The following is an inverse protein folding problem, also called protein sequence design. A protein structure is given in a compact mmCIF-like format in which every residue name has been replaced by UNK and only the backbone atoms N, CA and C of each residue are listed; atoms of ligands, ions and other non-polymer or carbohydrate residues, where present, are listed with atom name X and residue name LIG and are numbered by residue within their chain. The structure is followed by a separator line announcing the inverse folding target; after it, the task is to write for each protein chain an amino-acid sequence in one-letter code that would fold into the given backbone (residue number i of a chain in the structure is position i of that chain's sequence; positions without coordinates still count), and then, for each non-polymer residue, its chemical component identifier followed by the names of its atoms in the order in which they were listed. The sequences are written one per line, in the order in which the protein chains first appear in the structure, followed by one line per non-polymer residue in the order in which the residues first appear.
data_IF_979621160039
#
_entry.id   IF_979621160039
#
_cell.length_a   1.000
_cell.length_b   1.000
_cell.length_c   1.000
_cell.angle_alpha   90.00
_cell.angle_beta   90.00
_cell.angle_gamma   90.00
#
_symmetry.space_group_name_H-M   'P 1'
#
loop_
_entity.id
_entity.type
_entity.pdbx_description
1 polymer ?
#
# COMPACT_ATOMS: atom_id res chain seq x y z
N UNK A 1 2.02 64.34 31.65
CA UNK A 1 0.62 64.12 31.01
C UNK A 1 0.64 63.28 30.14
N UNK A 2 0.29 62.02 30.25
CA UNK A 2 0.00 61.19 28.72
C UNK A 2 -0.94 61.15 28.13
N UNK A 3 -0.94 61.79 26.73
CA UNK A 3 -1.77 61.81 26.01
C UNK A 3 -2.52 60.92 25.40
N UNK A 4 -4.11 61.17 25.25
CA UNK A 4 -5.17 60.43 25.68
C UNK A 4 -5.08 60.24 24.17
N UNK A 5 -4.06 59.36 23.32
CA UNK A 5 -4.08 59.10 21.59
C UNK A 5 -5.21 57.56 21.81
N UNK A 6 -6.59 58.37 21.37
CA UNK A 6 -8.08 57.86 21.16
C UNK A 6 -7.56 56.88 20.21
N UNK A 7 -7.42 55.31 20.61
CA UNK A 7 -6.76 53.79 20.29
C UNK A 7 -8.24 54.29 18.59
N UNK A 8 -7.77 54.36 17.18
CA UNK A 8 -8.54 54.07 16.54
C UNK A 8 -9.33 52.53 15.99
N UNK A 9 -10.57 52.20 15.77
CA UNK A 9 -11.14 51.33 15.19
C UNK A 9 -10.23 50.77 14.24
N UNK A 10 -9.24 49.86 13.78
CA UNK A 10 -8.41 49.35 12.90
C UNK A 10 -9.40 48.97 11.14
N UNK A 11 -10.81 48.84 11.43
CA UNK A 11 -11.51 48.26 10.28
C UNK A 11 -12.59 49.46 10.35
N UNK A 12 -12.70 50.17 10.89
CA UNK A 12 -13.21 51.60 10.18
C UNK A 12 -12.29 52.15 9.43
N UNK A 13 -10.98 52.28 10.25
CA UNK A 13 -10.05 52.86 9.32
C UNK A 13 -9.62 53.03 8.02
N UNK A 14 -9.88 51.73 7.69
CA UNK A 14 -9.17 50.86 6.83
C UNK A 14 -10.72 51.44 5.51
N UNK A 15 -11.66 51.86 6.25
CA UNK A 15 -12.54 52.68 4.98
C UNK A 15 -13.10 54.21 5.38
N UNK A 16 -11.72 54.98 5.46
CA UNK A 16 -11.93 55.71 5.63
C UNK A 16 -12.22 57.08 6.69
N UNK A 17 -12.99 56.30 7.80
CA UNK A 17 -13.88 56.78 8.53
C UNK A 17 -13.19 56.27 10.22
N UNK A 18 -12.64 57.40 10.52
CA UNK A 18 -12.44 57.74 11.92
C UNK A 18 -13.19 57.10 13.14
N UNK A 19 -13.07 56.07 13.58
CA UNK A 19 -14.57 55.89 14.93
C UNK A 19 -13.17 55.45 16.22
N UNK A 20 -13.35 56.05 17.20
CA UNK A 20 -13.00 55.72 18.87
C UNK A 20 -13.22 54.24 19.00
N UNK A 21 -12.05 53.80 19.15
CA UNK A 21 -11.76 52.19 19.73
C UNK A 21 -12.77 52.05 20.89
N UNK A 22 -13.53 51.14 21.27
CA UNK A 22 -13.69 50.83 22.68
C UNK A 22 -13.45 49.88 23.21
N UNK A 23 -12.96 48.75 22.58
CA UNK A 23 -12.53 47.21 22.84
C UNK A 23 -11.49 46.56 21.96
N UNK A 24 -10.92 46.37 22.71
CA UNK A 24 -9.17 45.39 21.95
C UNK A 24 -10.05 43.61 21.34
N UNK A 25 -10.16 43.24 20.55
CA UNK A 25 -9.92 42.08 19.73
C UNK A 25 -8.74 41.23 20.17
N UNK A 26 -8.76 40.40 21.47
CA UNK A 26 -7.43 39.50 21.27
C UNK A 26 -7.30 38.51 20.12
N UNK A 27 -8.24 38.21 19.44
CA UNK A 27 -8.09 37.05 18.22
C UNK A 27 -8.31 37.74 16.78
N UNK A 28 -8.28 38.78 16.54
CA UNK A 28 -7.86 39.89 16.20
C UNK A 28 -6.74 40.48 16.02
N UNK A 29 -6.49 40.68 16.86
CA UNK A 29 -5.11 41.68 17.56
C UNK A 29 -5.55 43.31 16.99
N UNK A 30 -6.92 43.05 16.80
CA UNK A 30 -7.62 44.69 16.49
C UNK A 30 -8.20 45.58 17.58
N UNK A 31 -8.02 46.66 17.44
CA UNK A 31 -8.74 47.74 17.98
C UNK A 31 -10.56 47.63 17.38
N UNK A 32 -11.46 47.75 18.15
CA UNK A 32 -12.62 47.54 17.72
C UNK A 32 -13.97 48.88 18.27
N UNK A 33 -14.36 49.40 17.53
CA UNK A 33 -15.13 50.51 17.85
C UNK A 33 -16.84 49.92 17.88
N UNK A 34 -17.42 50.43 19.18
CA UNK A 34 -18.40 49.18 19.36
C UNK A 34 -19.68 49.17 18.19
N UNK A 35 -19.69 49.64 17.17
CA UNK A 35 -20.13 49.42 15.88
C UNK A 35 -19.72 47.69 14.97
N UNK A 36 -18.18 48.10 15.22
CA UNK A 36 -17.36 47.02 14.60
C UNK A 36 -17.08 45.56 15.51
N UNK A 37 -17.09 46.11 16.88
CA UNK A 37 -17.47 44.73 18.11
C UNK A 37 -18.64 44.15 17.90
N UNK A 38 -19.65 44.90 17.77
CA UNK A 38 -20.82 43.91 17.26
C UNK A 38 -20.65 43.24 16.05
N UNK A 39 -20.86 43.39 15.16
CA UNK A 39 -20.43 42.95 13.86
C UNK A 39 -19.91 41.73 14.25
N UNK A 40 -18.64 41.66 14.73
CA UNK A 40 -17.67 40.52 15.06
C UNK A 40 -18.21 39.35 15.62
N UNK A 41 -18.88 40.05 16.89
CA UNK A 41 -19.67 39.10 17.83
C UNK A 41 -20.86 38.40 17.04
N UNK A 42 -21.43 38.82 15.90
CA UNK A 42 -22.52 38.34 15.18
C UNK A 42 -21.69 37.36 14.51
N UNK A 43 -20.63 37.57 13.74
CA UNK A 43 -19.70 36.92 12.28
C UNK A 43 -19.61 35.56 13.65
N UNK A 44 -19.47 35.56 15.08
CA UNK A 44 -18.82 34.84 15.59
C UNK A 44 -19.78 33.81 16.41
N UNK A 45 -20.96 34.49 16.33
CA UNK A 45 -21.88 33.53 17.21
C UNK A 45 -23.04 33.27 15.35
N UNK A 46 -22.81 33.52 14.44
CA UNK A 46 -23.23 32.82 13.03
C UNK A 46 -22.01 32.05 12.84
N UNK A 47 -20.98 31.75 13.38
CA UNK A 47 -19.88 30.62 12.71
C UNK A 47 -20.13 29.55 13.94
N UNK A 48 -20.47 29.41 14.59
CA UNK A 48 -20.47 28.72 15.99
C UNK A 48 -21.57 27.61 15.52
N UNK A 49 -22.98 27.49 14.93
CA UNK A 49 -23.58 26.55 14.17
C UNK A 49 -23.33 25.78 13.00
N UNK A 50 -22.50 26.40 12.36
CA UNK A 50 -22.06 26.13 11.00
C UNK A 50 -20.71 24.98 11.68
N UNK A 51 -19.95 25.62 12.58
CA UNK A 51 -18.75 24.44 13.43
C UNK A 51 -19.84 23.24 14.19
N UNK A 52 -20.91 23.49 14.55
CA UNK A 52 -21.71 22.40 15.40
C UNK A 52 -22.55 21.42 14.50
N UNK A 53 -22.92 21.68 13.40
CA UNK A 53 -23.28 21.33 12.10
C UNK A 53 -22.40 20.65 11.27
N UNK A 54 -21.01 20.77 11.31
CA UNK A 54 -19.82 19.78 10.36
C UNK A 54 -19.56 19.20 11.77
N UNK A 55 -19.35 19.29 12.98
CA UNK A 55 -18.89 18.38 14.01
C UNK A 55 -20.18 17.05 13.94
N UNK A 56 -21.42 17.64 13.73
CA UNK A 56 -22.49 16.77 13.92
C UNK A 56 -22.67 15.76 12.80
N UNK A 57 -22.00 16.41 11.75
CA UNK A 57 -21.92 15.66 10.55
C UNK A 57 -20.92 14.57 10.56
N UNK A 58 -19.63 14.76 11.00
CA UNK A 58 -18.56 14.48 10.86
C UNK A 58 -18.91 12.64 11.89
N UNK A 59 -19.53 13.22 13.37
CA UNK A 59 -19.85 12.50 14.06
C UNK A 59 -20.77 11.01 13.32
N UNK A 60 -21.82 11.80 12.47
CA UNK A 60 -22.87 10.54 11.94
C UNK A 60 -22.11 10.24 11.22
N UNK A 61 -21.26 10.64 10.19
CA UNK A 61 -20.31 9.51 9.03
C UNK A 61 -19.25 8.76 10.15
N UNK A 62 -18.82 8.84 10.67
CA UNK A 62 -17.97 8.42 11.68
C UNK A 62 -18.73 7.01 12.26
N UNK A 63 -19.80 7.20 13.09
CA UNK A 63 -20.57 6.14 13.18
C UNK A 63 -21.23 5.36 12.07
N UNK A 64 -21.79 5.66 10.72
CA UNK A 64 -22.03 4.82 9.44
C UNK A 64 -20.74 4.29 9.47
N UNK A 65 -19.86 4.80 9.42
CA UNK A 65 -18.33 4.02 9.40
C UNK A 65 -18.14 3.10 10.30
N UNK A 66 -18.42 3.08 11.49
CA UNK A 66 -18.34 1.57 12.75
C UNK A 66 -19.15 0.76 12.13
N UNK A 67 -20.39 1.07 11.70
CA UNK A 67 -21.23 -0.09 11.41
C UNK A 67 -21.26 -0.84 10.39
N UNK A 68 -20.60 -0.12 9.54
CA UNK A 68 -19.93 -0.66 7.82
C UNK A 68 -19.08 -1.67 7.94
N UNK A 69 -17.79 -1.50 9.20
CA UNK A 69 -16.68 -2.16 9.85
C UNK A 69 -17.32 -3.27 10.26
N UNK A 70 -18.41 -2.89 11.51
CA UNK A 70 -18.85 -4.23 11.98
C UNK A 70 -19.29 -5.26 11.24
N UNK A 71 -20.58 -4.85 10.02
CA UNK A 71 -21.16 -5.71 9.30
C UNK A 71 -19.83 -6.07 8.60
N UNK A 72 -18.82 -5.54 7.88
CA UNK A 72 -17.72 -6.33 6.75
C UNK A 72 -17.01 -7.47 7.92
N UNK A 73 -16.62 -7.06 8.94
CA UNK A 73 -16.33 -7.94 9.94
C UNK A 73 -17.25 -9.68 10.00
N UNK A 74 -18.25 -9.54 10.26
CA UNK A 74 -19.15 -10.51 9.65
C UNK A 74 -19.20 -10.99 9.02
N UNK A 75 -19.10 -10.35 7.56
CA UNK A 75 -19.00 -11.23 6.00
C UNK A 75 -17.71 -12.00 5.86
N UNK A 76 -16.81 -11.30 6.47
CA UNK A 76 -15.20 -11.63 6.37
C UNK A 76 -15.26 -12.84 7.26
N UNK A 77 -15.70 -13.07 7.95
CA UNK A 77 -15.88 -14.16 8.70
C UNK A 77 -16.54 -15.43 8.25
N UNK A 78 -17.42 -15.08 7.98
CA UNK A 78 -18.76 -16.16 6.76
C UNK A 78 -17.64 -16.67 5.79
N UNK A 79 -16.64 -15.69 5.48
CA UNK A 79 -16.16 -16.00 4.34
C UNK A 79 -14.89 -17.04 4.29
N UNK A 80 -14.53 -16.66 5.64
CA UNK A 80 -12.92 -17.15 5.92
C UNK A 80 -13.75 -18.89 6.32
N UNK A 81 -15.13 -19.10 6.85
CA UNK A 81 -15.59 -20.21 7.22
C UNK A 81 -15.97 -20.74 6.23
N UNK A 82 -16.39 -20.14 4.91
CA UNK A 82 -17.32 -20.97 3.99
C UNK A 82 -15.28 -21.42 3.02
N UNK A 83 -14.74 -20.49 2.88
CA UNK A 83 -13.44 -21.10 2.44
C UNK A 83 -12.97 -22.11 2.80
N UNK A 84 -12.56 -21.97 4.16
CA UNK A 84 -12.06 -23.44 4.98
C UNK A 84 -12.97 -24.49 4.62
N UNK A 85 -14.24 -24.37 4.64
CA UNK A 85 -15.20 -25.65 4.31
C UNK A 85 -14.97 -26.22 3.13
N UNK A 86 -14.38 -25.29 2.23
CA UNK A 86 -14.61 -25.66 0.88
C UNK A 86 -12.82 -26.05 0.66
N UNK A 87 -11.89 -25.58 1.00
CA UNK A 87 -10.33 -26.16 1.19
C UNK A 87 -10.78 -27.81 1.74
N UNK A 88 -11.14 -27.94 3.31
CA UNK A 88 -11.17 -29.30 3.69
C UNK A 88 -11.67 -30.54 2.82
N UNK A 89 -12.93 -29.81 2.00
CA UNK A 89 -13.83 -30.41 0.95
C UNK A 89 -13.25 -31.03 -0.05
N UNK A 90 -12.22 -30.48 -0.40
CA UNK A 90 -11.10 -30.35 -2.01
C UNK A 90 -9.79 -31.38 -1.69
N UNK A 91 -9.12 -31.19 -0.10
CA UNK A 91 -8.23 -32.34 0.62
C UNK A 91 -8.94 -33.35 0.77
N UNK A 92 -10.22 -33.84 1.19
CA UNK A 92 -10.82 -35.06 1.10
C UNK A 92 -11.18 -35.61 -0.16
N UNK A 93 -11.36 -34.83 -1.51
CA UNK A 93 -11.64 -35.12 -2.54
C UNK A 93 -9.98 -35.90 -2.52
N UNK A 94 -9.10 -35.18 -2.98
CA UNK A 94 -7.58 -35.64 -2.78
C UNK A 94 -7.16 -36.70 -2.51
N UNK A 95 -7.49 -36.66 -1.34
CA UNK A 95 -6.85 -37.92 -0.54
C UNK A 95 -8.09 -39.03 -1.11
N UNK A 96 -8.99 -38.76 -1.31
CA UNK A 96 -9.66 -39.81 -2.04
C UNK A 96 -9.12 -40.41 -3.27
N UNK A 97 -8.62 -39.36 -4.01
CA UNK A 97 -8.25 -39.55 -5.40
C UNK A 97 -6.69 -40.38 -5.41
N UNK A 98 -5.95 -39.89 -4.14
CA UNK A 98 -4.91 -40.74 -3.91
C UNK A 98 -4.79 -42.17 -3.70
N UNK A 99 -5.68 -42.21 -2.65
CA UNK A 99 -6.15 -43.84 -1.72
C UNK A 99 -6.17 -44.96 -3.06
N UNK A 100 -6.93 -43.84 -4.38
CA UNK A 100 -7.57 -45.25 -5.51
C UNK A 100 -6.86 -45.16 -6.39
N UNK A 101 -5.98 -44.61 -6.60
CA UNK A 101 -4.46 -44.51 -7.73
C UNK A 101 -3.47 -45.34 -6.50
N UNK A 102 -2.97 -45.49 -4.97
CA UNK A 102 -2.77 -46.09 -4.51
C UNK A 102 -2.82 -47.92 -4.30
N UNK A 103 -3.97 -48.09 -4.47
CA UNK A 103 -5.17 -49.14 -4.66
C UNK A 103 -5.04 -50.19 -6.08
N UNK A 104 -4.81 -48.98 -7.18
CA UNK A 104 -4.07 -49.68 -8.78
C UNK A 104 -3.28 -49.70 -8.90
N UNK A 105 -2.18 -49.34 -8.24
CA UNK A 105 -0.72 -49.44 -8.21
C UNK A 105 -0.41 -50.56 -7.69
N UNK A 106 -0.89 -50.55 -6.46
CA UNK A 106 -0.67 -52.24 -5.60
C UNK A 106 -1.26 -53.18 -6.39
N UNK A 107 -2.40 -52.77 -6.85
CA UNK A 107 -2.84 -54.13 -7.69
C UNK A 107 -2.12 -54.74 -8.81
N UNK A 108 -2.10 -53.35 -9.80
CA UNK A 108 -0.81 -53.94 -10.78
C UNK A 108 0.15 -54.58 -10.36
N UNK A 109 0.74 -54.41 -9.22
CA UNK A 109 2.27 -54.75 -8.74
C UNK A 109 1.79 -56.24 -8.17
N UNK A 110 1.01 -56.42 -7.36
CA UNK A 110 1.00 -57.81 -7.10
C UNK A 110 0.33 -58.43 -8.20
N UNK A 111 0.22 -58.20 -8.86
CA UNK A 111 -0.24 -58.90 -10.16
C UNK A 111 0.94 -59.47 -11.16
N UNK A 112 1.91 -58.66 -11.17
CA UNK A 112 2.84 -58.81 -12.31
C UNK A 112 4.13 -59.07 -11.47
N UNK A 113 4.19 -59.83 -9.75
CA UNK A 113 4.63 -60.21 -8.64
C UNK A 113 3.99 -61.81 -8.90
N UNK A 114 2.67 -61.97 -8.68
CA UNK A 114 2.10 -62.80 -8.81
C UNK A 114 2.68 -64.43 -9.88
N UNK A 115 2.69 -63.17 -11.61
CA UNK A 115 3.16 -63.97 -12.49
C UNK A 115 4.19 -64.60 -12.16
N UNK A 116 5.27 -63.57 -11.65
CA UNK A 116 6.88 -63.62 -11.99
C UNK A 116 6.40 -65.45 -10.71
N UNK A 117 6.14 -65.18 -9.74
CA UNK A 117 6.23 -66.34 -8.41
C UNK A 117 5.27 -67.94 -9.46
N UNK A 118 4.26 -67.58 -10.07
CA UNK A 118 3.92 -68.87 -10.94
C UNK A 118 4.43 -69.12 -11.69
N UNK A 119 5.17 -68.83 -12.53
CA UNK A 119 6.44 -69.39 -13.64
C UNK A 119 7.43 -69.56 -12.81
N UNK A 120 8.03 -69.03 -11.57
CA UNK A 120 9.10 -69.85 -10.55
C UNK A 120 8.27 -71.02 -10.16
N UNK A 121 7.07 -71.26 -9.92
CA UNK A 121 6.59 -72.53 -9.31
C UNK A 121 6.61 -73.55 -9.97
N UNK A 122 6.29 -73.26 -11.17
CA UNK A 122 5.63 -74.36 -12.64
C UNK A 122 7.44 -74.80 -12.73
N UNK A 123 8.68 -73.73 -13.03
CA UNK A 123 10.13 -74.52 -13.27
C UNK A 123 10.19 -75.44 -12.02
N UNK A 124 10.02 -74.93 -11.08
CA UNK A 124 10.56 -75.34 -9.29
C UNK A 124 9.71 -76.98 -9.24
N UNK A 125 8.70 -77.01 -10.16
CA UNK A 125 8.01 -78.47 -9.93
C UNK A 125 7.86 -79.33 -10.87
N UNK A 126 8.52 -79.08 -12.39
CA UNK A 126 9.08 -79.95 -13.12
C UNK A 126 10.63 -80.08 -12.83
N UNK A 127 11.53 -79.52 -12.26
CA UNK A 127 12.90 -80.04 -11.35
C UNK A 127 12.48 -80.95 -9.69
N UNK A 128 11.33 -81.03 -9.16
CA UNK A 128 10.85 -81.35 -8.04
C UNK A 128 10.46 -82.91 -9.03
N UNK A 129 9.89 -82.80 -9.80
CA UNK A 129 9.72 -84.76 -10.49
C UNK A 129 11.03 -85.05 -11.30
N UNK A 130 11.32 -84.49 -12.08
CA UNK A 130 12.87 -84.81 -12.54
C UNK A 130 13.77 -85.23 -11.33
N UNK A 131 13.79 -84.47 -9.95
CA UNK A 131 14.52 -85.22 -9.09
C UNK A 131 13.86 -86.73 -8.71
N UNK A 132 12.61 -86.44 -8.70
CA UNK A 132 12.05 -88.16 -8.04
C UNK A 132 12.21 -88.86 -8.80
N UNK A 133 12.36 -88.75 -10.16
CA UNK A 133 12.55 -89.37 -11.09
C UNK A 133 14.06 -90.37 -11.41
N UNK A 134 14.85 -89.47 -11.00
CA UNK A 134 16.94 -89.48 -10.39
C UNK A 134 16.90 -90.16 -9.67
N UNK A 135 16.50 -89.97 -8.50
CA UNK A 135 16.51 -90.58 -7.06
C UNK A 135 16.02 -92.03 -7.06
N UNK A 136 14.89 -92.36 -7.90
CA UNK A 136 14.38 -93.39 -8.25
C UNK A 136 15.19 -94.43 -9.05
N UNK A 137 15.93 -94.31 -10.32
CA UNK A 137 16.67 -94.67 -10.84
C UNK A 137 18.20 -94.79 -10.41
N UNK A 138 18.52 -94.33 -9.41
CA UNK A 138 19.69 -94.28 -8.78
C UNK A 138 19.28 -95.65 -7.64
N UNK A 139 18.19 -95.35 -7.10
CA UNK A 139 17.76 -96.78 -6.22
C UNK A 139 17.35 -97.97 -6.76
N UNK A 140 16.83 -97.95 -8.09
CA UNK A 140 16.23 -99.18 -8.52
C UNK A 140 17.10 -99.59 -9.89
N UNK A 141 17.57 -98.41 -10.47
CA UNK A 141 17.97 -98.54 -11.71
C UNK A 141 18.87 -99.03 -12.97
N UNK A 142 19.27 -99.37 -13.31
CA UNK A 142 20.57 -99.69 -14.62
C UNK A 142 21.28 -98.74 -14.28
N UNK A 143 22.57 -98.90 -14.57
CA UNK A 143 23.67 -98.35 -14.94
C UNK A 143 23.19 -97.37 -16.28
N UNK A 144 22.87 -98.29 -17.36
CA UNK A 144 22.48 -97.90 -18.81
C UNK A 144 21.63 -96.13 -18.45
N UNK A 145 20.20 -96.76 -17.93
CA UNK A 145 19.21 -95.84 -17.60
C UNK A 145 19.30 -94.79 -16.83
N UNK A 146 20.34 -95.05 -15.79
CA UNK A 146 21.35 -93.90 -15.02
C UNK A 146 21.97 -93.03 -16.07
N UNK A 147 22.67 -93.93 -16.96
CA UNK A 147 23.46 -92.70 -17.89
C UNK A 147 22.66 -91.90 -18.54
N UNK A 148 21.28 -92.88 -19.37
CA UNK A 148 20.81 -91.82 -20.39
C UNK A 148 19.81 -90.84 -19.69
N UNK A 149 19.32 -91.07 -18.11
CA UNK A 149 18.54 -89.88 -17.75
C UNK A 149 19.74 -89.17 -17.32
N UNK A 150 20.90 -89.00 -17.04
CA UNK A 150 22.03 -88.29 -16.20
C UNK A 150 21.80 -87.21 -17.81
N UNK A 151 22.05 -87.35 -19.23
CA UNK A 151 22.62 -87.24 -20.05
C UNK A 151 21.44 -85.99 -20.42
N UNK A 152 20.43 -86.75 -20.17
CA UNK A 152 19.25 -86.16 -20.80
C UNK A 152 18.81 -84.50 -19.93
N UNK A 153 19.06 -84.86 -18.38
CA UNK A 153 18.86 -83.89 -17.11
C UNK A 153 19.86 -82.90 -17.66
N UNK A 154 21.21 -82.94 -18.06
CA UNK A 154 22.71 -82.36 -18.09
C UNK A 154 21.75 -81.29 -18.74
N UNK A 155 21.30 -81.65 -20.29
CA UNK A 155 21.22 -80.57 -21.25
C UNK A 155 19.88 -79.34 -20.58
N UNK A 156 18.87 -80.27 -20.32
CA UNK A 156 17.88 -79.47 -19.75
C UNK A 156 18.23 -78.59 -18.36
N UNK A 157 19.24 -78.72 -17.84
CA UNK A 157 20.13 -77.96 -16.38
C UNK A 157 20.85 -77.26 -17.53
N UNK A 158 21.36 -77.45 -18.33
CA UNK A 158 21.82 -75.91 -18.83
C UNK A 158 20.88 -74.96 -19.72
N UNK A 159 19.87 -75.19 -19.64
CA UNK A 159 18.92 -74.40 -20.54
C UNK A 159 18.00 -73.80 -19.42
N UNK A 160 17.79 -74.24 -18.15
CA UNK A 160 16.66 -73.90 -17.14
C UNK A 160 17.76 -72.77 -16.01
N UNK A 161 18.64 -72.89 -16.49
CA UNK A 161 20.05 -72.33 -15.25
C UNK A 161 20.36 -70.85 -16.48
N UNK A 162 20.31 -70.96 -17.58
CA UNK A 162 20.34 -69.27 -18.26
C UNK A 162 18.65 -68.72 -18.40
N UNK A 163 17.72 -69.84 -18.32
CA UNK A 163 16.50 -68.81 -17.92
C UNK A 163 16.43 -68.57 -16.10
N UNK A 164 17.06 -69.27 -15.60
CA UNK A 164 16.93 -68.73 -14.36
C UNK A 164 17.86 -67.48 -13.94
N UNK A 165 18.79 -67.35 -14.80
CA UNK A 165 20.07 -65.95 -15.09
C UNK A 165 18.98 -64.88 -15.23
N UNK A 166 18.39 -64.94 -16.63
CA UNK A 166 17.28 -63.86 -17.22
C UNK A 166 16.27 -64.25 -16.47
N UNK A 167 15.62 -64.49 -15.78
CA UNK A 167 14.89 -64.32 -14.33
C UNK A 167 15.42 -63.51 -13.38
N UNK A 168 16.39 -63.82 -13.10
CA UNK A 168 16.94 -63.27 -11.61
C UNK A 168 17.54 -61.46 -11.94
N UNK A 169 18.14 -61.65 -13.40
CA UNK A 169 18.33 -60.20 -13.82
C UNK A 169 17.43 -59.31 -14.15
N UNK A 170 16.05 -59.85 -14.07
CA UNK A 170 14.88 -58.89 -14.25
C UNK A 170 13.97 -58.94 -12.66
N UNK A 171 14.59 -59.73 -11.43
CA UNK A 171 13.53 -59.12 -10.36
C UNK A 171 14.06 -58.05 -9.90
N UNK A 172 13.15 -57.41 -9.08
CA UNK A 172 12.97 -55.96 -9.05
C UNK A 172 12.52 -55.93 -7.54
N UNK A 173 13.33 -55.36 -6.70
CA UNK A 173 12.55 -55.28 -5.17
C UNK A 173 11.68 -53.98 -5.57
N UNK A 174 10.21 -54.02 -5.27
CA UNK A 174 9.31 -52.71 -5.97
C UNK A 174 8.65 -52.27 -4.32
N UNK A 175 9.07 -51.05 -4.05
CA UNK A 175 8.73 -50.02 -2.99
C UNK A 175 8.00 -48.75 -2.92
N UNK A 176 6.53 -48.93 -3.06
CA UNK A 176 5.78 -47.84 -3.19
C UNK A 176 5.74 -46.50 -1.89
N UNK A 177 6.61 -45.50 -2.36
CA UNK A 177 6.95 -44.55 -1.29
C UNK A 177 5.75 -43.19 -1.60
N UNK A 178 5.11 -43.00 -0.64
CA UNK A 178 4.65 -41.45 -0.76
C UNK A 178 5.36 -40.37 -0.57
N UNK A 179 5.63 -38.68 -1.17
CA UNK A 179 6.11 -38.01 -1.11
C UNK A 179 5.36 -36.54 -0.79
N UNK A 180 5.10 -35.70 0.21
CA UNK A 180 4.78 -34.00 -0.20
C UNK A 180 5.66 -33.94 -0.58
N UNK A 181 5.23 -32.75 -1.40
CA UNK A 181 6.21 -31.58 -1.97
C UNK A 181 6.45 -30.37 -1.06
N UNK A 182 7.59 -30.32 -0.44
CA UNK A 182 7.38 -29.25 1.01
C UNK A 182 7.61 -27.89 0.13
N UNK A 183 6.71 -27.37 -0.68
CA UNK A 183 5.90 -26.12 -0.70
C UNK A 183 4.76 -26.00 -0.53
N UNK A 184 4.01 -27.25 0.08
CA UNK A 184 2.14 -26.95 0.03
C UNK A 184 2.36 -26.41 1.73
N UNK A 185 3.05 -26.45 2.21
CA UNK A 185 3.08 -25.20 3.94
C UNK A 185 3.00 -23.98 3.17
N UNK A 186 3.99 -23.44 2.38
CA UNK A 186 3.84 -21.91 1.81
C UNK A 186 2.93 -21.67 0.76
N UNK A 187 2.17 -22.18 0.43
CA UNK A 187 0.68 -22.38 -0.81
C UNK A 187 0.30 -21.86 0.55
N UNK A 188 -0.21 -22.94 1.30
CA UNK A 188 -1.31 -22.56 2.50
C UNK A 188 -1.27 -21.12 3.12
N UNK A 189 0.28 -20.51 3.83
CA UNK A 189 -0.11 -19.39 4.22
C UNK A 189 0.04 -18.23 3.02
N UNK A 190 -0.55 -18.18 1.80
CA UNK A 190 -0.38 -17.07 0.99
C UNK A 190 -1.90 -17.14 0.62
N UNK A 191 -2.69 -18.22 0.84
CA UNK A 191 -4.33 -18.11 0.56
C UNK A 191 -5.11 -16.90 0.62
N UNK A 192 -4.72 -16.19 1.65
CA UNK A 192 -5.22 -15.15 1.86
C UNK A 192 -5.19 -13.90 2.87
N UNK A 193 -5.28 -12.80 2.44
CA UNK A 193 -4.79 -11.95 3.37
C UNK A 193 -5.57 -10.46 3.12
N UNK A 194 -6.01 -10.37 4.89
CA UNK A 194 -6.90 -8.93 5.15
C UNK A 194 -6.05 -7.63 4.94
N UNK A 195 -6.45 -6.88 4.58
CA UNK A 195 -6.17 -5.64 3.33
C UNK A 195 -6.76 -4.60 4.19
N UNK A 196 -6.46 -3.39 4.75
CA UNK A 196 -7.36 -2.32 5.03
C UNK A 196 -6.78 -1.17 4.17
N UNK A 197 -8.19 -0.53 3.26
CA UNK A 197 -8.21 0.60 2.31
C UNK A 197 -8.46 1.98 3.05
N UNK A 198 -7.88 2.86 2.72
CA UNK A 198 -8.15 4.19 3.12
C UNK A 198 -8.64 5.37 2.31
N UNK A 199 -9.89 6.03 2.54
CA UNK A 199 -10.29 7.04 1.47
C UNK A 199 -10.09 8.29 2.51
N UNK A 200 -10.42 9.34 1.16
CA UNK A 200 -10.44 10.74 2.14
C UNK A 200 -11.82 11.06 2.63
N UNK A 201 -12.13 11.36 3.58
CA UNK A 201 -13.56 11.78 4.01
C UNK A 201 -13.86 13.30 2.97
N UNK A 202 -14.55 12.97 2.61
CA UNK A 202 -15.62 14.07 1.43
C UNK A 202 -16.13 15.91 2.34
N UNK A 203 -16.00 15.52 4.07
CA UNK A 203 -16.34 16.37 4.40
C UNK A 203 -15.36 17.91 4.58
N UNK A 204 -16.64 18.72 3.69
CA UNK A 204 -14.96 19.98 3.60
C UNK A 204 -16.13 21.00 4.64
N UNK A 205 -14.76 21.80 5.35
CA UNK A 205 -15.59 23.03 5.62
C UNK A 205 -15.41 24.23 5.22
N UNK A 206 -15.77 25.01 4.87
CA UNK A 206 -15.31 26.22 4.31
C UNK A 206 -15.21 27.32 5.68
N UNK A 207 -13.79 27.79 5.70
CA UNK A 207 -13.38 28.94 6.67
C UNK A 207 -13.53 30.17 6.83
N UNK A 208 -14.12 30.70 7.46
CA UNK A 208 -14.41 32.39 8.06
C UNK A 208 -13.45 33.27 6.76
N UNK A 209 -12.15 32.85 7.15
CA UNK A 209 -11.06 33.21 6.57
C UNK A 209 -11.17 33.24 4.50
N UNK A 210 -11.69 32.12 4.50
CA UNK A 210 -12.03 31.65 3.03
C UNK A 210 -12.93 32.83 2.02
N UNK A 211 -14.21 33.56 2.95
CA UNK A 211 -15.09 34.28 2.80
C UNK A 211 -14.62 36.18 2.51
N UNK A 212 -13.52 36.20 3.32
CA UNK A 212 -12.83 37.33 3.61
C UNK A 212 -11.88 37.77 2.49
N UNK A 213 -11.22 37.69 0.92
CA UNK A 213 -10.52 38.10 0.57
C UNK A 213 -11.28 39.62 -0.58
N UNK A 214 -11.77 40.83 -0.15
CA UNK A 214 -12.69 41.82 -0.51
C UNK A 214 -11.13 42.88 -0.63
N UNK A 215 -10.62 42.93 -1.86
CA UNK A 215 -9.60 44.10 -2.13
C UNK A 215 -10.63 45.16 -1.83
N UNK A 216 -10.00 46.27 -1.47
CA UNK A 216 -10.49 47.64 -0.95
C UNK A 216 -9.84 48.03 -2.21
N UNK A 217 -10.18 49.06 -3.29
CA UNK A 217 -9.93 49.79 -4.07
C UNK A 217 -10.14 50.69 -3.53
N UNK A 218 -8.74 51.82 -3.30
CA UNK A 218 -8.34 53.14 -3.35
C UNK A 218 -9.05 53.30 -4.57
N UNK A 219 -9.92 55.02 -4.65
CA UNK A 219 -10.26 55.36 -5.53
C UNK A 219 -9.52 55.26 -7.35
N UNK A 220 -10.18 54.57 -7.69
CA UNK A 220 -10.27 54.76 -9.25
C UNK A 220 -11.20 53.75 -10.12
N UNK A 221 -12.28 54.68 -11.04
CA UNK A 221 -12.80 53.98 -11.94
C UNK A 221 -11.93 53.13 -13.14
N UNK A 222 -11.94 51.58 -12.81
CA UNK A 222 -11.19 50.94 -13.77
C UNK A 222 -12.30 49.84 -13.60
N UNK A 223 -12.40 48.79 -15.07
CA UNK A 223 -13.51 47.72 -14.84
C UNK A 223 -12.60 46.35 -14.07
N UNK A 224 -13.46 45.74 -13.64
CA UNK A 224 -13.03 44.62 -12.90
C UNK A 224 -11.56 44.10 -13.22
N UNK A 225 -10.95 44.15 -11.88
CA UNK A 225 -9.98 43.34 -11.69
C UNK A 225 -9.74 41.69 -11.39
N UNK A 226 -8.89 41.12 -11.98
CA UNK A 226 -9.70 39.80 -12.47
C UNK A 226 -9.32 39.24 -10.67
N UNK A 227 -9.99 38.36 -10.54
CA UNK A 227 -10.44 37.17 -9.24
C UNK A 227 -9.23 36.17 -9.71
N UNK A 228 -7.55 36.89 -9.01
CA UNK A 228 -6.45 35.51 -9.60
C UNK A 228 -6.92 34.41 -8.39
N UNK A 229 -7.22 33.07 -9.30
CA UNK A 229 -8.07 32.04 -8.60
C UNK A 229 -6.20 31.50 -8.42
N UNK A 230 -5.80 31.79 -6.78
CA UNK A 230 -4.44 30.59 -6.85
C UNK A 230 -4.55 29.03 -6.49
N UNK A 231 -5.49 28.73 -6.63
CA UNK A 231 -6.14 27.16 -6.52
C UNK A 231 -5.25 26.31 -7.44
N UNK A 232 -5.19 26.70 -8.39
CA UNK A 232 -4.41 25.79 -9.64
C UNK A 232 -3.09 25.54 -9.41
N UNK A 233 -1.95 25.96 -8.57
CA UNK A 233 -0.60 25.74 -8.47
C UNK A 233 -0.91 25.61 -6.75
N UNK A 234 -1.72 24.57 -5.93
CA UNK A 234 -1.67 23.81 -4.87
C UNK A 234 -1.42 25.24 -3.81
N UNK A 235 -1.78 26.55 -3.81
CA UNK A 235 -1.10 27.80 -2.60
C UNK A 235 -2.42 27.32 -1.45
N UNK A 236 -1.82 27.03 -0.45
CA UNK A 236 -2.61 26.78 0.60
C UNK A 236 -2.12 27.35 1.81
N UNK A 237 -1.03 28.18 1.56
CA UNK A 237 -1.17 29.20 3.03
C UNK A 237 -0.08 30.34 2.31
N UNK A 238 -0.37 31.59 1.73
CA UNK A 238 0.47 32.54 1.89
C UNK A 238 0.67 33.34 2.93
N UNK A 239 1.89 33.58 3.30
CA UNK A 239 2.31 34.18 4.85
C UNK A 239 3.17 35.42 4.55
N UNK A 240 3.66 35.87 3.08
CA UNK A 240 4.07 36.94 2.82
C UNK A 240 3.76 37.94 1.03
N UNK A 241 3.08 38.92 1.10
CA UNK A 241 3.20 39.00 -0.17
C UNK A 241 4.04 40.45 -0.34
N UNK A 242 4.47 40.57 -1.55
CA UNK A 242 5.35 42.04 -2.18
C UNK A 242 4.75 42.24 -3.66
N UNK A 243 4.14 43.41 -4.10
CA UNK A 243 4.38 44.01 -5.27
C UNK A 243 5.95 44.51 -5.53
N UNK A 244 5.88 44.32 -6.66
CA UNK A 244 7.61 44.98 -6.57
C UNK A 244 7.63 46.03 -7.97
N UNK A 245 8.35 46.70 -8.02
CA UNK A 245 8.61 48.16 -9.10
C UNK A 245 8.15 47.73 -10.51
N UNK A 246 8.57 46.13 -10.94
CA UNK A 246 7.96 45.93 -12.41
C UNK A 246 6.09 45.27 -12.42
N UNK A 247 5.58 46.01 -11.33
CA UNK A 247 4.09 45.54 -11.07
C UNK A 247 3.84 43.67 -11.16
N UNK A 248 4.75 43.56 -10.40
CA UNK A 248 4.70 41.92 -10.41
C UNK A 248 4.72 41.47 -9.19
N UNK A 249 3.57 40.66 -8.65
CA UNK A 249 3.57 40.04 -7.42
C UNK A 249 4.35 38.83 -7.08
N UNK A 250 4.75 39.01 -6.04
CA UNK A 250 5.55 37.87 -4.98
C UNK A 250 4.63 37.27 -3.58
N UNK A 251 4.38 35.99 -3.79
CA UNK A 251 3.78 35.24 -2.71
C UNK A 251 4.64 34.01 -2.17
N UNK A 252 4.93 34.08 -0.98
CA UNK A 252 5.50 33.11 0.33
C UNK A 252 4.50 32.11 0.02
N UNK A 253 4.74 30.89 0.34
CA UNK A 253 3.93 29.92 0.41
C UNK A 253 4.55 28.90 1.22
N UNK A 254 3.70 28.92 2.89
CA UNK A 254 4.64 28.32 3.90
C UNK A 254 4.80 26.86 3.97
N UNK A 255 3.40 26.24 3.30
CA UNK A 255 3.15 24.99 3.28
C UNK A 255 3.76 24.12 2.17
N UNK A 256 4.16 25.25 1.32
CA UNK A 256 4.62 24.32 0.23
C UNK A 256 6.04 24.50 0.30
N UNK A 257 6.38 25.12 0.90
CA UNK A 257 8.02 25.70 0.66
C UNK A 257 8.34 26.83 -0.37
N UNK A 258 7.79 27.59 -1.07
CA UNK A 258 7.75 28.31 -2.13
C UNK A 258 7.60 29.75 -2.60
N UNK A 259 8.68 30.19 -3.43
CA UNK A 259 7.96 31.57 -3.97
C UNK A 259 7.25 31.46 -4.96
N UNK A 260 6.23 31.83 -5.27
CA UNK A 260 5.76 32.43 -6.26
C UNK A 260 5.59 33.97 -7.17
N UNK A 261 6.03 34.03 -8.31
CA UNK A 261 5.81 34.93 -9.22
C UNK A 261 4.96 35.13 -9.95
N UNK A 262 4.37 35.97 -10.25
CA UNK A 262 3.10 36.66 -11.24
C UNK A 262 3.34 37.78 -12.12
N UNK A 263 2.88 37.86 -12.56
CA UNK A 263 2.13 39.22 -13.76
C UNK A 263 1.30 40.11 -12.85
N UNK A 264 1.32 41.21 -13.32
CA UNK A 264 -0.01 42.62 -12.75
C UNK A 264 -1.19 41.66 -12.68
N UNK A 265 -1.49 41.01 -14.23
CA UNK A 265 -2.86 40.18 -13.79
C UNK A 265 -3.33 39.17 -13.01
N UNK A 266 -2.40 38.20 -12.64
CA UNK A 266 -2.02 37.27 -11.71
C UNK A 266 -1.86 36.16 -12.37
N UNK A 267 -1.29 36.18 -13.55
CA UNK A 267 -0.97 35.25 -14.63
C UNK A 267 0.60 34.50 -14.10
N UNK A 268 0.29 33.22 -13.62
CA UNK A 268 1.25 32.38 -12.68
C UNK A 268 2.67 32.49 -14.10
N UNK A 269 3.92 33.19 -13.38
CA UNK A 269 5.18 33.19 -14.23
C UNK A 269 6.06 32.04 -13.98
N UNK A 270 6.71 32.06 -12.41
CA UNK A 270 7.39 31.01 -12.11
C UNK A 270 7.36 30.88 -10.72
N UNK A 271 8.08 29.68 -9.90
CA UNK A 271 8.44 29.35 -8.39
C UNK A 271 9.90 28.94 -8.78
N UNK A 272 10.28 29.37 -7.04
CA UNK A 272 11.67 28.75 -6.64
C UNK A 272 11.15 28.00 -5.33
N UNK A 273 11.39 26.41 -5.16
CA UNK A 273 11.71 26.25 -3.90
C UNK A 273 12.51 25.99 -2.97
N UNK A 274 12.06 26.17 -1.84
CA UNK A 274 12.93 26.46 -0.96
C UNK A 274 13.62 24.99 0.16
N UNK A 275 14.66 24.86 0.77
CA UNK A 275 14.42 23.51 1.81
C UNK A 275 13.88 23.95 3.26
N UNK A 276 13.74 25.11 3.21
CA UNK A 276 12.87 25.64 4.51
C UNK A 276 11.67 26.57 4.24
N UNK A 277 10.45 26.70 5.43
CA UNK A 277 9.50 27.42 5.05
C UNK A 277 10.01 29.24 4.68
N UNK A 278 9.61 29.88 3.66
CA UNK A 278 9.59 30.98 3.36
C UNK A 278 8.79 31.63 4.23
N UNK A 279 8.61 32.63 5.03
CA UNK A 279 7.40 33.66 5.58
C UNK A 279 7.54 34.76 5.06
N UNK A 280 7.64 35.77 5.34
CA UNK A 280 7.99 37.54 5.25
C UNK A 280 8.91 37.75 4.06
N UNK A 281 8.27 37.98 2.93
CA UNK A 281 8.91 39.03 1.71
C UNK A 281 9.14 40.44 2.01
N UNK A 282 10.33 41.33 0.96
CA UNK A 282 9.68 42.44 1.29
C UNK A 282 10.58 42.98 0.01
N UNK A 283 10.09 43.91 -0.56
CA UNK A 283 11.33 44.65 -1.77
C UNK A 283 12.71 45.23 -1.04
N UNK A 284 13.88 45.21 -1.99
CA UNK A 284 14.85 46.09 -1.50
C UNK A 284 14.88 47.36 -2.49
N UNK A 285 15.51 48.44 -2.02
CA UNK A 285 14.55 49.70 -2.40
C UNK A 285 15.95 49.95 -3.89
N UNK A 286 16.84 49.43 -3.82
CA UNK A 286 18.45 49.72 -4.91
C UNK A 286 18.33 48.75 -5.88
N UNK A 287 17.62 47.31 -6.30
CA UNK A 287 18.42 46.44 -6.74
C UNK A 287 17.10 45.54 -7.11
N UNK A 288 16.63 44.79 -7.93
CA UNK A 288 15.62 44.13 -8.41
C UNK A 288 15.45 42.65 -7.97
N UNK A 289 15.58 43.06 -6.44
CA UNK A 289 15.79 41.86 -5.33
C UNK A 289 15.14 42.28 -4.28
N UNK A 290 14.54 41.07 -3.93
CA UNK A 290 13.21 41.01 -2.64
C UNK A 290 14.60 40.07 -1.34
N UNK A 291 14.12 40.55 0.16
CA UNK A 291 14.61 39.79 0.94
C UNK A 291 13.54 38.78 1.35
N UNK A 292 14.07 37.49 1.47
CA UNK A 292 13.04 36.79 1.50
C UNK A 292 12.89 36.05 3.54
N UNK A 293 12.46 36.02 4.37
CA UNK A 293 12.63 35.72 6.03
C UNK A 293 12.45 34.22 6.16
N UNK A 294 13.62 33.55 6.72
CA UNK A 294 13.84 32.13 6.80
C UNK A 294 13.82 31.52 8.27
N UNK A 295 12.49 31.63 8.59
CA UNK A 295 12.60 31.27 10.51
C UNK A 295 13.41 30.29 10.81
N UNK A 296 13.00 29.27 10.15
CA UNK A 296 13.72 28.02 10.73
C UNK A 296 14.81 27.93 10.40
N UNK A 297 15.36 28.33 9.58
CA UNK A 297 16.87 28.19 8.87
C UNK A 297 17.89 29.52 9.78
N UNK A 298 16.90 30.22 10.70
CA UNK A 298 17.02 31.57 11.13
C UNK A 298 18.30 32.59 10.41
N UNK A 299 17.43 32.52 8.63
CA UNK A 299 18.63 34.06 7.53
C UNK A 299 17.37 34.44 6.68
N UNK A 300 17.95 35.83 6.16
CA UNK A 300 16.96 36.13 5.34
C UNK A 300 18.12 35.89 3.94
N UNK A 301 17.41 35.91 3.08
CA UNK A 301 17.70 35.36 1.85
C UNK A 301 17.44 36.74 0.66
N UNK A 302 18.60 37.26 -0.07
CA UNK A 302 18.73 38.43 -1.17
C UNK A 302 18.13 37.06 -2.34
N UNK A 303 17.20 37.52 -3.13
CA UNK A 303 16.72 36.87 -4.27
C UNK A 303 16.76 38.21 -5.18
N UNK A 304 17.40 37.79 -6.39
CA UNK A 304 16.95 38.25 -7.68
C UNK A 304 15.11 38.02 -8.37
N UNK A 305 14.55 39.22 -8.65
CA UNK A 305 13.39 39.03 -8.87
C UNK A 305 13.02 38.27 -10.42
N UNK A 306 14.12 38.66 -11.20
CA UNK A 306 14.10 37.85 -12.49
C UNK A 306 14.47 36.10 -12.63
N UNK A 307 15.56 36.24 -11.93
CA UNK A 307 15.82 34.42 -12.10
C UNK A 307 15.44 33.79 -11.23
N UNK A 308 14.71 34.53 -10.44
CA UNK A 308 14.31 33.91 -8.67
C UNK A 308 15.55 32.87 -7.85
N UNK A 309 16.80 33.50 -8.50
CA UNK A 309 18.13 33.13 -8.14
C UNK A 309 18.53 33.83 -6.61
N UNK A 310 18.87 32.85 -5.41
CA UNK A 310 19.65 33.31 -4.46
C UNK A 310 20.97 34.39 -4.71
N UNK A 311 21.12 35.37 -4.36
CA UNK A 311 21.84 36.44 -5.01
C UNK A 311 23.11 36.14 -3.47
N UNK A 312 22.27 36.51 -2.00
CA UNK A 312 23.27 36.45 -1.16
C UNK A 312 22.47 35.81 -0.04
N UNK A 313 22.94 35.48 1.32
CA UNK A 313 22.46 34.54 2.30
C UNK A 313 23.11 35.89 3.30
N UNK A 314 22.12 36.18 4.28
CA UNK A 314 22.27 37.08 5.35
C UNK A 314 22.18 36.09 6.30
N UNK A 315 23.11 35.13 6.84
CA UNK A 315 22.94 34.85 8.53
C UNK A 315 22.75 36.16 9.58
N UNK A 316 21.47 36.30 10.22
CA UNK A 316 21.28 37.03 11.36
C UNK A 316 22.32 36.39 11.99
N UNK A 317 23.31 37.39 12.72
CA UNK A 317 24.13 36.91 13.72
C UNK A 317 24.62 36.11 14.70
N UNK A 318 24.96 34.81 15.12
CA UNK A 318 25.42 33.68 16.43
C UNK A 318 24.92 35.01 17.55
N UNK A 319 23.89 34.42 18.05
CA UNK A 319 23.70 34.35 19.72
C UNK A 319 24.93 34.15 20.20
#
# INVERSE_FOLDING_TARGET
MATNDAYICEQCSRGDITSPGSSWCSECEEILCTPCNRIHLLDVSNAIPQLAKTFDSIIKTRQKNIEAVNSQETVIKESIVKLKADLLKDVDLLEKSLLYDLCILREETIAKIDESVNEVSEINDKWSKIKEELDFNIEYGSNSQLFILAEKIKHKLTETEVKLLDMLSKMVNIDIKYCVKEDFSNIISNLSAIKTEYSQCGICHSTQMQERAQFVPAMLSLKLVNVIDLKEHGITSITGVEIVQTNRLLCCCYYSNKLFKYTDDGTYLKERSFDTRPYQIASTPTHNQVAVTMPDSKCILIIDIDSLMSIRLLTTCKT
#
